data_IF_591818052109
#
_entry.id   IF_591818052109
#
_cell.length_a   1.000
_cell.length_b   1.000
_cell.length_c   1.000
_cell.angle_alpha   90.00
_cell.angle_beta   90.00
_cell.angle_gamma   90.00
#
_symmetry.space_group_name_H-M   'P 1'
#
loop_
_entity.id
_entity.type
_entity.pdbx_description
1 polymer ?
#
# COMPACT_ATOMS: atom_id res chain seq x y z
N UNK A 1 -12.39 -8.57 12.49
CA UNK A 1 -11.26 -7.65 13.04
C UNK A 1 -9.97 -8.63 13.53
N UNK A 2 -10.50 -8.60 15.10
CA UNK A 2 -10.13 -9.55 16.29
C UNK A 2 -9.87 -10.96 15.67
N UNK A 3 -10.75 -11.57 14.95
CA UNK A 3 -10.18 -12.82 14.22
C UNK A 3 -9.17 -12.82 13.44
N UNK A 4 -8.94 -11.96 12.51
CA UNK A 4 -7.67 -11.40 11.57
C UNK A 4 -6.73 -11.45 12.37
N UNK A 5 -6.65 -10.32 13.72
CA UNK A 5 -5.31 -10.09 14.86
C UNK A 5 -5.05 -11.27 15.36
N UNK A 6 -5.81 -11.93 15.91
CA UNK A 6 -5.29 -13.70 15.86
C UNK A 6 -4.98 -14.23 15.36
N UNK A 7 -5.05 -14.24 14.15
CA UNK A 7 -4.61 -15.28 13.22
C UNK A 7 -3.06 -14.83 13.05
N UNK A 8 -2.93 -13.61 12.55
CA UNK A 8 -1.48 -13.19 12.51
C UNK A 8 -0.48 -13.04 14.20
N UNK A 9 -0.93 -12.84 15.01
CA UNK A 9 -0.36 -12.41 16.42
C UNK A 9 -0.07 -14.08 16.80
N UNK A 10 -1.20 -14.52 16.99
CA UNK A 10 -1.00 -16.26 17.41
C UNK A 10 -1.78 -17.37 16.80
N UNK A 11 -1.73 -17.97 15.50
CA UNK A 11 -2.38 -18.91 14.81
C UNK A 11 -2.94 -20.11 15.83
N UNK A 12 -1.89 -20.81 16.65
CA UNK A 12 -2.00 -21.86 17.32
C UNK A 12 -3.38 -21.49 18.48
N UNK A 13 -3.08 -20.44 19.14
CA UNK A 13 -4.13 -19.45 20.14
C UNK A 13 -5.68 -19.32 19.21
N UNK A 14 -5.69 -19.26 18.32
CA UNK A 14 -6.74 -19.10 17.35
C UNK A 14 -7.43 -20.70 17.06
N UNK A 15 -6.91 -21.14 16.60
CA UNK A 15 -7.06 -22.96 16.32
C UNK A 15 -8.09 -23.21 17.90
N UNK A 16 -7.25 -23.07 18.99
CA UNK A 16 -8.00 -23.35 20.18
C UNK A 16 -9.32 -23.26 20.27
N UNK A 17 -9.56 -22.03 19.53
CA UNK A 17 -11.01 -21.11 19.75
C UNK A 17 -12.09 -21.54 18.67
N UNK A 18 -11.25 -22.76 18.11
CA UNK A 18 -12.33 -23.23 16.43
C UNK A 18 -11.95 -22.36 15.48
N UNK A 19 -11.64 -21.52 15.48
CA UNK A 19 -10.92 -21.06 13.71
C UNK A 19 -10.09 -21.97 13.33
N UNK A 20 -10.07 -22.10 11.77
CA UNK A 20 -9.39 -22.69 11.16
C UNK A 20 -8.14 -21.62 10.42
N UNK A 21 -7.15 -21.48 10.82
CA UNK A 21 -6.36 -20.05 10.71
C UNK A 21 -5.57 -20.38 8.98
N UNK A 22 -5.49 -21.21 8.32
CA UNK A 22 -4.94 -21.74 7.21
C UNK A 22 -6.07 -20.98 5.70
N UNK A 23 -7.60 -21.23 6.38
CA UNK A 23 -8.52 -20.94 5.54
C UNK A 23 -9.07 -19.32 5.47
N UNK A 24 -8.50 -18.97 6.74
CA UNK A 24 -8.72 -17.24 6.80
C UNK A 24 -7.21 -16.66 6.02
N UNK A 25 -6.27 -17.27 6.21
CA UNK A 25 -5.32 -16.51 5.64
C UNK A 25 -5.44 -16.80 3.58
N UNK A 26 -5.64 -18.24 3.67
CA UNK A 26 -5.91 -18.54 2.03
C UNK A 26 -7.29 -17.19 1.64
N UNK A 27 -8.06 -17.14 2.16
CA UNK A 27 -9.24 -16.19 1.78
C UNK A 27 -9.14 -15.06 1.31
N UNK A 28 -7.87 -14.11 2.60
CA UNK A 28 -7.68 -12.88 2.51
C UNK A 28 -6.95 -12.85 1.37
N UNK A 29 -5.54 -13.65 1.23
CA UNK A 29 -4.69 -13.39 -0.13
C UNK A 29 -5.33 -13.54 -1.03
N UNK A 30 -6.57 -14.33 -1.24
CA UNK A 30 -7.43 -14.64 -2.37
C UNK A 30 -8.09 -13.31 -3.00
N UNK A 31 -8.71 -12.91 -1.99
CA UNK A 31 -9.33 -11.14 -1.87
C UNK A 31 -8.20 -10.14 -2.30
N UNK A 32 -7.18 -10.40 -1.84
CA UNK A 32 -5.97 -9.44 -2.07
C UNK A 32 -5.88 -9.17 -3.61
N UNK A 33 -5.60 -10.68 -4.18
CA UNK A 33 -4.88 -10.90 -5.43
C UNK A 33 -5.81 -10.58 -6.16
N UNK A 34 -7.60 -10.86 -6.12
CA UNK A 34 -8.23 -10.55 -6.78
C UNK A 34 -8.74 -8.51 -7.21
N UNK A 35 -8.50 -8.12 -5.83
CA UNK A 35 -8.29 -6.69 -5.78
C UNK A 35 -6.99 -6.35 -6.62
N UNK A 36 -5.54 -6.85 -6.98
CA UNK A 36 -5.06 -6.82 -7.62
C UNK A 36 -5.30 -6.70 -9.24
N UNK A 37 -5.53 -8.00 -9.03
CA UNK A 37 -6.38 -7.97 -10.48
C UNK A 37 -7.13 -7.39 -11.31
N UNK A 38 -8.00 -6.96 -10.87
CA UNK A 38 -9.20 -6.02 -11.05
C UNK A 38 -8.32 -4.86 -11.48
N UNK A 39 -7.54 -4.35 -10.39
CA UNK A 39 -7.09 -2.85 -10.54
C UNK A 39 -5.92 -3.10 -12.04
N UNK A 40 -5.09 -4.22 -12.45
CA UNK A 40 -4.56 -4.51 -13.49
C UNK A 40 -5.45 -4.20 -14.71
N UNK A 41 -6.63 -4.81 -14.43
CA UNK A 41 -7.60 -4.98 -15.96
C UNK A 41 -8.12 -3.86 -15.86
N UNK A 42 -8.46 -2.98 -14.63
CA UNK A 42 -9.08 -1.67 -15.00
C UNK A 42 -7.86 -0.77 -15.52
N UNK A 43 -6.89 -0.52 -14.98
CA UNK A 43 -5.54 -0.30 -15.93
C UNK A 43 -5.31 -0.03 -17.17
N UNK A 44 -5.39 -1.46 -17.78
CA UNK A 44 -5.43 -1.79 -19.20
C UNK A 44 -6.68 -1.05 -20.20
N UNK A 45 -7.82 -0.94 -18.83
CA UNK A 45 -8.94 -0.68 -19.94
C UNK A 45 -9.26 0.78 -20.14
N UNK A 46 -9.27 1.06 -18.59
CA UNK A 46 -9.49 2.50 -18.51
C UNK A 46 -8.58 3.82 -18.53
N UNK A 47 -7.26 3.25 -19.09
CA UNK A 47 -5.78 4.34 -18.67
C UNK A 47 -4.99 4.31 -19.75
N UNK A 48 -5.49 3.12 -20.81
CA UNK A 48 -4.71 2.99 -22.35
C UNK A 48 -5.97 2.47 -22.94
N UNK A 49 -7.10 3.13 -23.79
CA UNK A 49 -7.98 3.08 -25.03
C UNK A 49 -7.37 2.90 -25.92
N UNK A 50 -6.03 2.02 -26.09
CA UNK A 50 -5.37 2.01 -27.54
C UNK A 50 -3.94 1.17 -27.84
N UNK A 51 -3.41 0.55 -28.97
CA UNK A 51 -2.34 0.11 -28.91
C UNK A 51 -1.38 0.99 -29.22
N UNK A 52 -0.95 2.19 -28.70
CA UNK A 52 -0.30 3.20 -29.67
C UNK A 52 0.53 4.05 -28.19
N UNK A 53 1.73 4.19 -28.46
CA UNK A 53 3.11 4.38 -28.07
C UNK A 53 3.26 3.70 -26.48
N UNK A 54 4.76 3.28 -26.40
CA UNK A 54 5.54 2.31 -25.34
C UNK A 54 5.38 2.57 -24.03
N UNK A 55 5.46 3.65 -23.59
CA UNK A 55 4.90 3.67 -22.26
C UNK A 55 3.76 3.03 -21.22
N UNK A 56 3.90 1.90 -21.05
CA UNK A 56 2.80 0.96 -20.76
C UNK A 56 2.67 0.97 -19.06
N UNK A 57 3.43 0.67 -18.15
CA UNK A 57 3.30 0.41 -16.75
C UNK A 57 4.98 0.90 -16.36
N UNK A 58 5.81 1.12 -16.82
CA UNK A 58 7.12 0.82 -16.88
C UNK A 58 7.43 2.05 -15.26
N UNK A 59 7.84 0.81 -14.42
CA UNK A 59 8.36 1.56 -13.11
C UNK A 59 7.19 1.42 -12.26
N UNK A 60 6.28 1.32 -12.54
CA UNK A 60 4.95 1.11 -11.38
C UNK A 60 4.65 0.24 -10.58
N UNK A 61 5.69 -1.23 -10.59
CA UNK A 61 6.18 -2.05 -9.98
C UNK A 61 6.66 -2.10 -8.74
N UNK A 62 7.90 -1.10 -8.78
CA UNK A 62 8.58 -0.34 -7.74
C UNK A 62 8.29 0.82 -7.04
N UNK A 63 7.62 1.23 -7.61
CA UNK A 63 6.71 2.02 -6.89
C UNK A 63 5.57 1.38 -5.85
N UNK A 64 4.77 0.48 -6.26
CA UNK A 64 4.12 -0.31 -5.40
C UNK A 64 4.63 -0.74 -4.34
N UNK A 65 5.71 -1.27 -4.57
CA UNK A 65 6.48 -2.31 -3.70
C UNK A 65 7.25 -1.34 -2.76
N UNK A 66 7.46 0.50 -2.68
CA UNK A 66 7.90 1.32 -2.25
C UNK A 66 6.97 1.66 -1.37
N UNK A 67 5.39 1.75 -1.83
CA UNK A 67 4.41 2.09 -0.82
C UNK A 67 4.47 1.18 0.06
N UNK A 68 4.39 -0.05 -0.51
CA UNK A 68 3.93 -1.31 0.80
C UNK A 68 5.64 -1.45 1.69
N UNK A 69 7.03 -1.27 1.75
CA UNK A 69 7.46 -0.43 2.48
C UNK A 69 7.52 0.28 3.78
N UNK A 70 7.25 1.28 2.92
CA UNK A 70 7.40 2.56 3.58
C UNK A 70 5.93 2.60 4.41
N UNK A 71 4.85 2.00 4.21
CA UNK A 71 3.69 1.63 4.73
C UNK A 71 3.35 1.37 6.44
N UNK A 72 4.62 0.45 6.11
CA UNK A 72 4.95 -0.70 7.54
C UNK A 72 4.00 -0.88 8.05
N UNK A 73 3.24 -1.97 7.37
CA UNK A 73 2.34 -2.99 7.70
C UNK A 73 0.88 -2.25 8.30
N UNK A 74 0.95 -1.11 8.00
CA UNK A 74 -0.50 -0.44 8.32
C UNK A 74 -1.27 -0.73 7.32
N UNK A 75 -2.11 -0.69 6.79
CA UNK A 75 -3.50 -0.59 5.02
C UNK A 75 -3.84 0.87 5.20
N UNK A 76 -4.15 1.26 6.06
CA UNK A 76 -4.76 2.82 6.22
C UNK A 76 -3.29 4.09 5.49
N UNK A 77 -1.65 3.55 5.96
CA UNK A 77 -1.08 4.37 5.27
C UNK A 77 -0.50 4.34 4.25
N UNK A 78 -0.34 2.60 3.66
CA UNK A 78 -0.31 2.15 2.09
C UNK A 78 -1.60 3.13 1.35
N UNK A 79 -2.40 3.35 1.87
CA UNK A 79 -3.96 3.63 1.19
C UNK A 79 -3.72 5.28 1.18
N UNK A 80 -3.43 6.06 2.05
CA UNK A 80 -3.61 7.09 1.70
C UNK A 80 -2.17 7.76 1.36
N UNK A 81 -1.41 7.02 1.43
CA UNK A 81 0.13 7.07 0.20
C UNK A 81 -0.27 6.44 -1.35
N UNK A 82 -0.90 5.87 -1.45
CA UNK A 82 -1.43 5.53 -2.91
C UNK A 82 -2.49 6.21 -3.98
N UNK A 83 -3.18 6.73 -2.47
CA UNK A 83 -4.12 8.14 -3.01
C UNK A 83 -3.07 9.74 -3.27
N UNK A 84 -2.37 9.85 -2.68
CA UNK A 84 -1.64 10.81 -2.61
C UNK A 84 -0.49 10.96 -3.93
N UNK A 85 0.16 9.67 -3.90
CA UNK A 85 1.14 9.60 -5.18
C UNK A 85 0.40 9.66 -5.91
N UNK A 86 -0.99 9.00 -6.80
CA UNK A 86 -1.96 8.79 -8.15
C UNK A 86 -2.35 10.44 -7.74
N UNK A 87 -2.95 11.13 -7.14
CA UNK A 87 -2.92 12.62 -6.88
C UNK A 87 -1.63 13.65 -8.01
N UNK A 88 -0.68 13.32 -7.34
CA UNK A 88 0.44 13.48 -7.71
C UNK A 88 1.38 13.67 -9.24
N UNK A 89 0.66 12.24 -9.14
CA UNK A 89 0.82 12.06 -10.90
C UNK A 89 0.03 12.68 -11.62
N UNK A 90 -1.04 12.78 -11.54
CA UNK A 90 -2.33 13.39 -12.17
C UNK A 90 -1.69 15.15 -12.28
N UNK A 91 -1.47 15.52 -11.19
CA UNK A 91 -0.90 17.00 -10.99
C UNK A 91 0.69 17.02 -11.52
N UNK A 92 1.47 15.99 -12.16
CA UNK A 92 2.89 16.70 -12.91
C UNK A 92 2.51 16.24 -14.26
N UNK A 93 1.24 15.68 -15.06
CA UNK A 93 0.66 15.57 -15.89
C UNK A 93 0.02 16.49 -16.69
N UNK A 94 -0.44 17.58 -15.85
CA UNK A 94 -1.14 18.96 -16.00
C UNK A 94 -0.17 19.82 -15.49
N UNK A 95 1.19 20.14 -15.30
CA UNK A 95 1.87 20.88 -15.17
C UNK A 95 2.58 20.63 -16.19
N UNK A 96 2.69 19.48 -16.73
CA UNK A 96 3.68 19.53 -17.85
C UNK A 96 2.72 20.24 -19.35
N UNK A 97 1.72 20.38 -19.46
CA UNK A 97 0.74 20.50 -20.36
C UNK A 97 0.91 22.14 -20.50
N UNK A 98 0.80 22.66 -19.14
CA UNK A 98 1.38 24.47 -18.92
C UNK A 98 3.13 24.62 -18.88
N UNK A 99 3.64 23.88 -18.56
CA UNK A 99 5.41 24.51 -18.82
C UNK A 99 6.12 23.74 -19.73
N UNK A 100 5.92 23.64 -20.87
CA UNK A 100 6.70 23.04 -22.19
C UNK A 100 7.97 22.77 -22.35
N UNK A 101 8.68 24.21 -21.48
CA UNK A 101 9.79 24.20 -21.53
C UNK A 101 10.71 23.32 -20.82
N UNK A 102 10.26 22.85 -19.76
CA UNK A 102 10.65 21.69 -18.74
C UNK A 102 10.99 20.53 -18.81
N UNK A 103 11.58 19.94 -20.01
CA UNK A 103 11.83 18.24 -19.97
C UNK A 103 11.31 17.34 -18.83
N UNK A 104 10.23 16.46 -19.77
CA UNK A 104 9.75 15.77 -18.74
C UNK A 104 10.60 15.24 -18.00
N UNK A 105 11.34 14.48 -18.06
CA UNK A 105 11.99 13.77 -17.37
C UNK A 105 12.50 14.23 -15.52
N UNK A 106 12.02 15.35 -15.57
CA UNK A 106 12.25 16.21 -14.27
C UNK A 106 10.76 16.15 -13.78
N UNK A 107 9.96 15.75 -14.24
CA UNK A 107 8.28 15.17 -13.76
C UNK A 107 8.22 14.12 -13.80
N UNK A 108 9.20 13.44 -14.03
CA UNK A 108 8.89 11.86 -13.84
C UNK A 108 10.01 11.30 -12.53
N UNK A 109 10.47 12.31 -12.19
CA UNK A 109 11.27 11.83 -10.95
C UNK A 109 11.24 12.90 -9.87
N UNK A 110 9.34 13.79 -9.88
CA UNK A 110 9.03 14.42 -8.87
C UNK A 110 8.25 13.40 -7.76
N UNK A 111 8.20 12.61 -8.35
CA UNK A 111 7.33 11.28 -6.98
C UNK A 111 8.16 10.75 -6.21
N UNK A 112 9.32 10.75 -6.82
CA UNK A 112 10.54 9.74 -5.88
C UNK A 112 10.49 10.64 -4.20
N UNK A 113 11.02 12.09 -4.56
CA UNK A 113 11.57 12.86 -3.19
C UNK A 113 10.20 13.20 -2.88
N UNK A 114 9.01 13.34 -3.50
CA UNK A 114 7.86 13.59 -2.85
C UNK A 114 7.32 12.43 -2.02
N UNK A 115 7.49 11.31 -2.25
CA UNK A 115 7.01 9.96 -1.71
C UNK A 115 7.72 10.09 -0.19
N UNK A 116 9.41 10.56 -0.51
CA UNK A 116 10.24 10.94 0.90
C UNK A 116 9.87 11.70 1.46
N UNK A 117 9.52 12.96 1.20
CA UNK A 117 8.76 13.92 1.77
C UNK A 117 7.63 13.64 2.43
N UNK A 118 6.51 12.95 2.00
CA UNK A 118 5.87 12.26 2.41
C UNK A 118 5.30 11.52 3.69
N UNK A 119 6.22 10.61 3.30
CA UNK A 119 6.83 9.41 4.30
C UNK A 119 7.00 10.48 5.86
N UNK A 120 8.18 11.49 5.54
CA UNK A 120 8.75 12.27 6.64
C UNK A 120 7.72 13.22 7.41
N UNK A 121 6.69 13.66 6.62
CA UNK A 121 5.41 14.28 7.36
C UNK A 121 4.47 12.93 7.77
N UNK A 122 4.48 12.27 7.77
CA UNK A 122 3.62 11.46 8.74
C UNK A 122 4.37 10.76 9.68
N UNK A 123 5.95 10.42 9.54
CA UNK A 123 6.39 10.26 10.47
C UNK A 123 6.32 11.05 11.75
N UNK A 124 7.00 12.87 11.21
CA UNK A 124 7.32 13.89 12.08
C UNK A 124 6.20 13.67 12.60
N UNK A 125 4.73 13.57 12.26
CA UNK A 125 3.28 13.48 13.22
C UNK A 125 2.86 12.73 13.58
N UNK A 126 3.95 11.29 13.83
CA UNK A 126 4.13 10.20 14.77
C UNK A 126 5.07 10.97 16.50
N UNK A 127 6.18 11.64 16.02
CA UNK A 127 6.86 12.42 17.21
C UNK A 127 6.32 13.70 18.11
N UNK A 128 5.39 14.16 17.54
CA UNK A 128 4.83 14.77 18.55
C UNK A 128 3.74 14.35 19.49
N UNK A 129 4.37 13.96 20.91
CA UNK A 129 3.68 13.53 22.29
C UNK A 129 3.20 14.73 22.84
N UNK A 130 1.56 14.71 22.20
CA UNK A 130 0.99 15.49 22.82
C UNK A 130 -0.27 14.68 22.43
N UNK A 131 -1.05 14.39 23.39
CA UNK A 131 -2.61 14.21 23.26
C UNK A 131 -3.45 13.77 22.26
N UNK A 132 -3.32 12.35 21.75
CA UNK A 132 -4.62 12.38 20.55
C UNK A 132 -4.75 11.08 20.24
N UNK A 133 -5.35 10.45 20.86
CA UNK A 133 -6.86 9.52 20.82
C UNK A 133 -6.79 8.37 19.99
N UNK A 134 -7.68 7.74 20.17
CA UNK A 134 -7.95 6.23 20.39
C UNK A 134 -7.40 5.57 18.78
N UNK A 135 -7.76 6.51 17.97
CA UNK A 135 -7.85 6.40 16.88
C UNK A 135 -6.39 6.32 16.05
N UNK A 136 -5.32 6.87 16.68
CA UNK A 136 -3.92 6.94 16.40
C UNK A 136 -3.71 5.13 16.52
N UNK A 137 -4.40 4.58 17.50
CA UNK A 137 -3.78 2.84 17.72
C UNK A 137 -4.14 1.95 17.17
N UNK A 138 -5.59 2.62 16.44
CA UNK A 138 -5.85 2.04 14.88
C UNK A 138 -5.04 1.86 14.00
N UNK A 139 -4.06 3.25 14.15
CA UNK A 139 -3.29 3.42 12.94
C UNK A 139 -1.54 3.07 13.13
N UNK A 140 -1.35 2.02 14.34
CA UNK A 140 -0.16 1.78 14.64
C UNK A 140 -0.31 0.39 14.27
N UNK A 141 0.11 -0.43 12.94
CA UNK A 141 0.47 -1.71 12.73
C UNK A 141 1.82 -2.18 13.00
N UNK A 142 1.44 -3.72 13.80
CA UNK A 142 3.18 -4.48 14.28
C UNK A 142 3.16 -5.43 13.63
N UNK A 143 4.11 -5.45 12.89
CA UNK A 143 4.41 -6.79 11.77
C UNK A 143 3.77 -8.00 13.30
N UNK A 144 3.18 -9.20 12.37
CA UNK A 144 2.58 -10.28 12.97
C UNK A 144 3.22 -10.92 13.35
N UNK A 145 3.26 -11.33 14.64
CA UNK A 145 3.92 -12.23 15.45
C UNK A 145 4.29 -13.33 15.22
N UNK A 146 3.71 -13.86 14.59
CA UNK A 146 3.57 -15.32 13.42
C UNK A 146 4.52 -15.50 12.65
N UNK A 147 4.84 -14.16 12.20
CA UNK A 147 5.66 -13.94 10.97
C UNK A 147 6.87 -15.12 10.76
N UNK A 148 7.13 -15.88 9.77
CA UNK A 148 8.21 -16.67 9.43
C UNK A 148 8.08 -18.56 10.85
N UNK A 149 6.96 -18.13 11.14
CA UNK A 149 6.43 -19.68 12.33
C UNK A 149 5.67 -20.36 10.97
N UNK A 150 6.20 -21.97 11.09
CA UNK A 150 5.33 -22.89 10.03
C UNK A 150 3.99 -23.15 11.33
N UNK A 151 3.26 -23.17 11.12
CA UNK A 151 1.77 -23.74 11.37
C UNK A 151 1.65 -25.03 11.48
N UNK A 152 2.56 -26.02 11.93
CA UNK A 152 1.77 -27.64 12.02
C UNK A 152 1.17 -27.67 12.82
N UNK A 153 -0.87 -28.22 12.25
CA UNK A 153 -1.86 -28.65 12.98
C UNK A 153 -1.04 -29.93 13.91
N UNK A 154 -0.80 -29.87 15.24
CA UNK A 154 -0.62 -30.96 16.13
C UNK A 154 -1.69 -31.63 16.72
#
# INVERSE_FOLDING_TARGET
GLILRCVGENPEGCWARGIRPRIVQAAYTLIGGALVGLAGAAFSLAIKPGWGRPQGCEGIGWIALALVIFGGWHPLRVALGAYLFGFLQMLGILLQDVFPTIPAQIFQVAPFPLMIFTLVLIHLGRNSKGKKLLLLRLLSGNAPGSLGKNYRQV
#
